data_IF_837790398537
#
_entry.id   IF_837790398537
#
_cell.length_a   1.000
_cell.length_b   1.000
_cell.length_c   1.000
_cell.angle_alpha   90.00
_cell.angle_beta   90.00
_cell.angle_gamma   90.00
#
_symmetry.space_group_name_H-M   'P 1'
#
loop_
_entity.id
_entity.type
_entity.pdbx_description
1 polymer ?
#
# COMPACT_ATOMS: atom_id res chain seq x y z
N UNK A 1 -38.51 -9.27 81.84
CA UNK A 1 -38.21 -8.68 80.80
C UNK A 1 -37.26 -8.95 79.61
N UNK A 2 -37.72 -9.31 78.44
CA UNK A 2 -36.82 -10.43 77.46
C UNK A 2 -36.62 -9.09 76.33
N UNK A 3 -35.10 -9.21 76.11
CA UNK A 3 -34.78 -8.46 75.35
C UNK A 3 -34.70 -8.98 73.69
N UNK A 4 -35.39 -8.51 72.58
CA UNK A 4 -35.35 -8.87 71.48
C UNK A 4 -34.32 -8.33 70.80
N UNK A 5 -33.03 -9.40 70.31
CA UNK A 5 -32.09 -8.69 69.50
C UNK A 5 -32.61 -9.14 67.97
N UNK A 6 -32.65 -7.73 67.10
CA UNK A 6 -32.98 -7.67 65.91
C UNK A 6 -31.63 -8.13 65.28
N UNK A 7 -31.58 -8.97 64.21
CA UNK A 7 -30.35 -9.18 63.38
C UNK A 7 -30.97 -8.34 62.05
N UNK A 8 -30.07 -7.45 61.91
CA UNK A 8 -30.10 -7.01 60.45
C UNK A 8 -29.12 -7.57 59.63
N UNK A 9 -29.67 -8.16 58.49
CA UNK A 9 -29.12 -8.79 57.33
C UNK A 9 -28.70 -7.61 56.35
N UNK A 10 -27.43 -7.26 56.19
CA UNK A 10 -26.66 -6.35 55.08
C UNK A 10 -26.36 -7.29 53.89
N UNK A 11 -27.22 -6.80 52.75
CA UNK A 11 -26.77 -7.36 51.11
C UNK A 11 -26.10 -6.96 51.09
N UNK A 12 -24.88 -6.90 50.69
CA UNK A 12 -23.82 -6.66 50.11
C UNK A 12 -24.19 -6.83 48.37
N UNK A 13 -25.13 -5.95 47.56
CA UNK A 13 -24.34 -5.81 46.42
C UNK A 13 -23.19 -5.76 45.53
N UNK A 14 -22.49 -6.28 45.31
CA UNK A 14 -21.69 -6.18 44.33
C UNK A 14 -22.21 -6.37 42.87
N UNK A 15 -21.98 -4.69 42.42
CA UNK A 15 -21.32 -4.30 41.30
C UNK A 15 -20.89 -4.84 40.64
N UNK A 16 -20.99 -5.49 39.58
CA UNK A 16 -20.37 -5.85 38.00
C UNK A 16 -20.05 -4.78 37.29
N UNK A 17 -19.21 -3.95 37.62
CA UNK A 17 -18.84 -2.93 36.85
C UNK A 17 -17.93 -3.89 35.62
N UNK A 18 -18.33 -4.10 34.52
CA UNK A 18 -18.60 -4.57 33.18
C UNK A 18 -17.87 -3.22 32.19
N UNK A 19 -16.44 -3.33 32.47
CA UNK A 19 -15.25 -2.79 31.92
C UNK A 19 -15.73 -2.76 30.44
N UNK A 20 -16.19 -2.05 29.73
CA UNK A 20 -16.07 -1.76 28.16
C UNK A 20 -14.67 -2.16 28.03
N UNK A 21 -14.03 -2.66 27.47
CA UNK A 21 -12.69 -3.48 26.91
C UNK A 21 -13.14 -2.71 25.54
N UNK A 22 -12.17 -1.06 25.82
CA UNK A 22 -11.80 -0.55 24.82
C UNK A 22 -11.54 -1.20 23.26
N UNK A 23 -11.86 -1.35 22.27
CA UNK A 23 -11.20 -2.04 21.06
C UNK A 23 -9.97 -1.42 20.80
N UNK A 24 -8.83 -2.13 20.86
CA UNK A 24 -7.75 -1.03 20.56
C UNK A 24 -7.74 -1.04 19.42
N UNK A 25 -7.24 0.42 18.86
CA UNK A 25 -7.53 0.88 17.59
C UNK A 25 -6.33 0.41 17.08
N UNK A 26 -6.54 -0.39 15.34
CA UNK A 26 -5.94 -0.92 14.44
C UNK A 26 -4.98 0.18 13.46
N UNK A 27 -3.93 0.28 13.92
CA UNK A 27 -3.10 1.20 12.92
C UNK A 27 -2.94 0.83 11.54
N UNK A 28 -3.04 1.24 10.76
CA UNK A 28 -2.87 1.07 9.26
C UNK A 28 -1.72 1.32 8.88
N UNK A 29 -0.86 0.84 8.54
CA UNK A 29 0.33 2.07 7.64
C UNK A 29 0.95 2.07 6.46
N UNK A 30 0.12 3.50 6.18
CA UNK A 30 0.60 4.24 4.87
C UNK A 30 1.66 4.39 4.18
N UNK A 31 2.51 4.45 3.13
CA UNK A 31 3.86 5.23 2.93
C UNK A 31 4.08 6.95 3.54
N UNK A 32 4.68 7.41 4.16
CA UNK A 32 4.52 9.11 4.19
C UNK A 32 5.08 9.47 2.94
N UNK A 33 5.89 8.88 1.88
CA UNK A 33 6.00 9.65 0.27
C UNK A 33 4.87 9.33 -0.21
N UNK A 34 4.31 10.53 -0.50
CA UNK A 34 2.86 10.53 -1.65
C UNK A 34 3.03 9.87 -2.73
N UNK A 35 2.21 8.58 -3.06
CA UNK A 35 2.12 8.12 -4.23
C UNK A 35 0.91 8.04 -4.89
N UNK A 36 0.40 9.27 -5.61
CA UNK A 36 -0.97 9.29 -6.19
C UNK A 36 -1.01 8.23 -7.61
N UNK A 37 -2.36 8.17 -7.68
CA UNK A 37 -3.63 8.23 -7.22
C UNK A 37 -3.86 6.96 -5.97
N UNK A 38 -2.89 6.76 -5.35
CA UNK A 38 -3.56 5.29 -3.85
C UNK A 38 -3.30 6.21 -2.90
N UNK A 39 -2.34 6.87 -2.72
CA UNK A 39 -2.07 7.47 -0.92
C UNK A 39 -1.89 8.88 -1.16
N UNK A 40 -2.06 10.33 -0.74
CA UNK A 40 -1.46 11.39 -1.28
C UNK A 40 -1.85 12.36 0.14
N UNK A 41 -1.12 13.60 0.32
CA UNK A 41 -2.38 14.61 1.07
C UNK A 41 -2.73 15.74 0.71
N UNK A 42 -4.09 16.40 0.99
CA UNK A 42 -4.87 16.45 0.63
C UNK A 42 -4.13 17.99 0.69
N UNK A 43 -4.85 19.21 0.58
CA UNK A 43 -4.96 20.30 0.97
C UNK A 43 -5.30 20.83 2.29
N UNK A 44 -5.62 19.86 3.11
CA UNK A 44 -5.50 20.05 4.34
C UNK A 44 -4.64 19.32 5.66
N UNK A 45 -4.04 18.31 4.61
CA UNK A 45 -2.93 17.68 5.50
C UNK A 45 -3.41 16.80 5.75
N UNK A 46 -4.71 15.96 5.10
CA UNK A 46 -5.15 14.85 5.60
C UNK A 46 -4.94 13.64 4.45
N UNK A 47 -4.53 12.38 4.44
CA UNK A 47 -4.35 11.46 3.88
C UNK A 47 -5.75 11.08 2.97
N UNK A 48 -5.58 11.34 1.70
CA UNK A 48 -6.70 10.58 1.03
C UNK A 48 -5.96 9.68 -0.42
N UNK A 49 -7.26 9.11 -0.71
CA UNK A 49 -6.67 8.35 -2.39
C UNK A 49 -7.36 7.15 -2.48
N UNK A 50 -6.97 6.20 -3.66
CA UNK A 50 -8.20 4.82 -3.76
C UNK A 50 -7.41 3.60 -2.95
N UNK A 51 -6.37 3.99 -2.18
CA UNK A 51 -5.84 2.93 -1.12
C UNK A 51 -6.10 3.12 0.00
N UNK A 52 -6.15 4.76 0.92
CA UNK A 52 -6.90 5.34 2.05
C UNK A 52 -7.91 4.94 1.93
N UNK A 53 -9.07 4.57 0.96
CA UNK A 53 -10.63 4.77 1.05
C UNK A 53 -11.14 3.54 0.73
N UNK A 54 -10.04 2.31 0.50
CA UNK A 54 -10.25 0.90 0.52
C UNK A 54 -9.67 0.63 1.97
N UNK A 55 -8.86 1.03 2.40
CA UNK A 55 -8.57 0.42 3.87
C UNK A 55 -9.55 1.03 4.76
N UNK A 56 -10.39 1.92 4.49
CA UNK A 56 -11.20 2.66 5.47
C UNK A 56 -12.45 1.77 5.43
N UNK A 57 -12.66 1.37 3.85
CA UNK A 57 -13.90 0.50 3.46
C UNK A 57 -13.73 -1.05 4.07
N UNK A 58 -13.04 -1.59 4.26
CA UNK A 58 -12.44 -2.75 4.97
C UNK A 58 -12.59 -3.17 6.45
N UNK A 59 -11.61 -1.64 6.75
CA UNK A 59 -12.24 -1.36 8.37
C UNK A 59 -13.79 -1.29 8.70
N UNK A 60 -14.26 -0.37 7.90
CA UNK A 60 -16.07 -0.24 7.86
C UNK A 60 -16.98 -1.60 7.72
N UNK A 61 -16.59 -2.70 7.13
CA UNK A 61 -17.01 -3.72 6.78
C UNK A 61 -16.93 -4.72 7.54
N UNK A 62 -15.53 -4.73 8.43
CA UNK A 62 -15.60 -5.68 9.77
C UNK A 62 -15.58 -5.08 10.99
N UNK A 63 -15.97 -3.61 11.42
CA UNK A 63 -16.57 -2.74 12.64
C UNK A 63 -15.57 -2.68 13.21
N UNK A 64 -13.83 -2.46 12.59
CA UNK A 64 -12.46 -2.44 13.12
C UNK A 64 -12.47 -0.98 13.98
N UNK A 65 -11.92 -0.51 14.46
CA UNK A 65 -11.37 0.84 14.62
C UNK A 65 -10.23 1.31 14.10
N UNK A 66 -9.93 1.56 12.99
CA UNK A 66 -8.72 2.00 12.43
C UNK A 66 -8.26 3.16 12.11
N UNK A 67 -6.79 3.72 12.18
CA UNK A 67 -6.46 4.73 12.03
C UNK A 67 -5.44 5.03 10.93
N UNK A 68 -5.07 5.55 9.97
CA UNK A 68 -4.31 5.91 9.08
C UNK A 68 -3.03 5.86 9.73
N UNK A 69 -2.17 5.60 9.51
CA UNK A 69 -0.99 5.74 10.02
C UNK A 69 0.62 6.26 9.43
N UNK A 70 0.65 7.08 8.64
CA UNK A 70 2.18 7.44 7.62
C UNK A 70 3.39 7.03 8.59
N UNK A 71 3.80 6.72 7.48
CA UNK A 71 5.38 5.85 8.21
C UNK A 71 6.15 5.61 6.59
N UNK A 72 7.39 5.92 6.95
CA UNK A 72 8.62 5.95 5.65
C UNK A 72 8.73 4.34 5.51
N UNK A 73 8.47 4.32 3.79
CA UNK A 73 8.52 3.37 3.18
C UNK A 73 9.66 2.00 3.40
N UNK A 74 10.90 2.71 3.67
CA UNK A 74 11.88 1.49 3.78
C UNK A 74 11.99 1.55 5.16
N UNK A 75 10.97 1.96 5.83
CA UNK A 75 10.81 1.58 7.81
C UNK A 75 9.46 0.66 7.86
N UNK A 76 8.48 0.80 6.78
CA UNK A 76 7.50 0.43 7.07
C UNK A 76 6.97 -1.40 7.29
N UNK A 77 8.26 -1.91 6.97
CA UNK A 77 7.97 -3.41 7.44
C UNK A 77 8.71 -3.67 8.98
N UNK A 78 9.62 -3.02 8.84
CA UNK A 78 10.37 -2.95 10.37
C UNK A 78 9.40 -2.50 11.48
N UNK A 79 8.38 -1.08 11.01
CA UNK A 79 7.32 -0.85 12.15
C UNK A 79 6.32 -1.60 12.46
N UNK A 80 6.06 -2.47 11.94
CA UNK A 80 4.94 -3.37 11.68
C UNK A 80 5.67 -4.61 12.72
N UNK A 81 6.55 -5.14 12.15
CA UNK A 81 7.06 -6.12 13.17
C UNK A 81 7.23 -5.61 14.52
N UNK A 82 8.18 -4.21 14.96
CA UNK A 82 8.57 -3.36 15.61
C UNK A 82 6.69 -3.07 16.33
N UNK A 83 5.44 -3.20 16.10
CA UNK A 83 4.41 -3.27 16.83
C UNK A 83 3.93 -1.43 16.85
N UNK A 84 4.38 -0.82 15.75
CA UNK A 84 4.71 0.90 15.50
C UNK A 84 3.07 0.66 14.63
N UNK A 85 2.51 -0.19 14.14
CA UNK A 85 1.94 -0.32 13.20
C UNK A 85 1.28 -1.71 13.38
N UNK A 86 -0.25 -1.84 12.69
CA UNK A 86 -1.12 -3.34 12.93
C UNK A 86 -0.62 -4.12 11.39
N UNK A 87 -0.56 -3.60 10.98
CA UNK A 87 -1.32 -3.64 9.09
C UNK A 87 -0.21 -2.95 8.44
N UNK A 88 0.09 -2.96 7.09
CA UNK A 88 0.53 -2.32 5.80
C UNK A 88 -0.47 -2.30 4.73
N UNK A 89 -0.89 -1.15 4.30
CA UNK A 89 -1.82 -1.00 3.05
C UNK A 89 -0.94 0.00 2.04
N UNK A 90 -0.18 -0.18 1.88
CA UNK A 90 1.17 0.97 0.96
C UNK A 90 1.83 0.41 -0.43
N UNK A 91 0.93 0.10 -1.38
CA UNK A 91 0.90 -0.03 -2.44
C UNK A 91 1.76 -1.25 -2.50
N UNK A 92 2.11 -2.54 -1.45
CA UNK A 92 2.88 -3.40 -1.29
C UNK A 92 2.96 -4.59 -1.84
N UNK A 93 3.62 -4.97 -2.92
CA UNK A 93 3.20 -6.56 -3.68
C UNK A 93 3.54 -7.33 -2.97
N UNK A 94 2.89 -8.67 -2.93
CA UNK A 94 2.92 -9.95 -2.22
C UNK A 94 4.23 -10.56 -2.94
N UNK A 95 5.17 -10.87 -2.45
CA UNK A 95 6.46 -11.30 -2.60
C UNK A 95 6.93 -12.35 -1.82
N UNK A 96 7.48 -13.55 -2.04
CA UNK A 96 8.11 -14.59 -1.16
C UNK A 96 8.96 -14.26 -0.42
N UNK A 97 9.61 -13.04 -1.14
CA UNK A 97 11.12 -12.37 -0.04
C UNK A 97 10.03 -11.71 1.08
N UNK A 98 9.19 -10.70 1.08
CA UNK A 98 8.79 -10.08 2.03
C UNK A 98 7.75 -11.67 2.88
N UNK A 99 7.24 -12.11 2.57
CA UNK A 99 6.50 -13.38 2.96
C UNK A 99 7.37 -14.10 4.01
N UNK A 100 9.00 -13.65 4.29
CA UNK A 100 9.65 -14.38 5.14
C UNK A 100 9.52 -13.95 6.20
N UNK A 101 9.30 -12.09 5.99
CA UNK A 101 9.38 -11.60 7.39
C UNK A 101 7.89 -11.15 7.45
N UNK A 102 7.27 -11.14 7.22
CA UNK A 102 5.89 -10.94 7.40
C UNK A 102 4.79 -11.76 6.54
N UNK A 103 3.43 -11.73 7.03
CA UNK A 103 1.75 -12.33 6.29
C UNK A 103 1.39 -11.40 5.33
N UNK A 104 0.67 -11.74 4.50
CA UNK A 104 -0.05 -10.97 3.94
C UNK A 104 -1.42 -11.53 3.67
N UNK A 105 -2.87 -10.65 3.44
CA UNK A 105 -3.91 -10.40 3.17
C UNK A 105 -4.14 -11.66 1.50
N UNK A 106 -5.10 -11.71 1.25
CA UNK A 106 -5.76 -12.04 -0.11
C UNK A 106 -5.04 -10.37 -0.67
N UNK A 107 -4.98 -10.83 -2.21
CA UNK A 107 -4.56 -9.15 -2.99
C UNK A 107 -5.89 -8.78 -2.54
N UNK A 108 -5.76 -7.12 -2.65
CA UNK A 108 -7.02 -6.26 -3.09
C UNK A 108 -6.53 -5.37 -4.38
N UNK A 109 -5.73 -5.19 -5.00
CA UNK A 109 -5.22 -5.10 -6.35
C UNK A 109 -4.12 -5.74 -6.99
N UNK A 110 -3.87 -5.24 -8.37
CA UNK A 110 -2.74 -5.83 -9.07
C UNK A 110 -2.99 -4.78 -10.28
N UNK A 111 -1.34 -4.16 -10.30
CA UNK A 111 -1.24 -3.56 -12.16
C UNK A 111 0.39 -3.63 -12.31
N UNK A 112 0.52 -3.35 -13.50
CA UNK A 112 1.25 -4.03 -14.48
C UNK A 112 2.36 -2.61 -14.16
N UNK A 113 3.95 -3.47 -14.35
CA UNK A 113 4.90 -2.76 -14.20
C UNK A 113 5.43 -2.01 -15.56
N UNK A 114 5.73 -0.81 -15.43
CA UNK A 114 6.17 -0.34 -16.38
C UNK A 114 6.96 0.55 -16.71
N UNK A 115 7.87 0.81 -17.86
CA UNK A 115 8.89 1.95 -18.18
C UNK A 115 8.36 2.99 -18.89
N UNK A 116 8.47 4.03 -18.38
CA UNK A 116 8.28 5.83 -18.57
C UNK A 116 9.27 6.15 -18.67
N UNK A 117 9.09 7.24 -20.39
CA UNK A 117 10.51 8.05 -20.38
C UNK A 117 9.72 9.14 -21.07
N UNK A 118 10.83 10.44 -21.50
CA UNK A 118 10.43 11.31 -22.45
C UNK A 118 10.16 11.12 -23.28
N UNK A 119 8.60 11.88 -24.11
CA UNK A 119 8.02 11.76 -25.07
C UNK A 119 8.85 11.89 -26.40
N UNK A 120 9.18 10.57 -27.26
CA UNK A 120 9.49 10.97 -28.41
C UNK A 120 11.36 10.25 -28.49
N UNK A 121 11.52 9.80 -27.24
CA UNK A 121 12.74 9.01 -26.92
C UNK A 121 13.43 8.12 -27.73
N UNK A 122 12.54 7.17 -28.23
CA UNK A 122 12.95 6.06 -28.82
C UNK A 122 13.10 4.88 -27.77
N UNK A 123 13.30 4.90 -26.68
CA UNK A 123 13.34 3.75 -25.81
C UNK A 123 12.37 2.56 -25.56
N UNK A 124 12.59 1.63 -25.71
CA UNK A 124 11.82 0.64 -25.48
C UNK A 124 11.65 -0.05 -24.01
N UNK A 125 11.06 -0.78 -23.71
CA UNK A 125 10.90 -1.21 -21.88
C UNK A 125 11.58 -2.57 -22.23
N UNK A 126 12.80 -2.75 -22.86
CA UNK A 126 13.30 -3.79 -22.97
C UNK A 126 14.91 -3.43 -22.39
N UNK A 127 15.65 -4.75 -21.93
CA UNK A 127 17.40 -4.14 -21.82
C UNK A 127 17.76 -3.40 -23.21
N UNK A 128 17.52 -3.93 -24.30
CA UNK A 128 18.53 -3.50 -25.86
C UNK A 128 17.80 -2.14 -25.79
N UNK A 129 16.71 -1.46 -25.80
CA UNK A 129 16.16 -0.34 -25.50
C UNK A 129 16.42 1.09 -23.85
N UNK A 130 16.67 0.07 -23.12
CA UNK A 130 17.28 0.51 -22.15
C UNK A 130 19.16 0.59 -22.28
N UNK A 131 19.76 0.22 -23.22
CA UNK A 131 21.49 0.03 -23.12
C UNK A 131 22.24 1.27 -23.13
N UNK A 132 22.33 1.97 -22.34
CA UNK A 132 23.36 3.02 -21.80
C UNK A 132 22.89 4.21 -21.64
N UNK A 133 21.37 3.88 -20.96
CA UNK A 133 20.42 4.77 -20.17
C UNK A 133 20.61 4.89 -18.44
N UNK A 134 20.06 5.88 -18.18
CA UNK A 134 19.87 5.84 -16.65
C UNK A 134 18.84 5.63 -16.42
N UNK A 135 18.15 4.50 -15.79
CA UNK A 135 16.52 4.24 -14.90
C UNK A 135 16.55 4.90 -13.57
N UNK A 136 15.63 5.63 -13.06
CA UNK A 136 15.20 5.37 -12.11
C UNK A 136 14.51 4.74 -11.22
N UNK A 137 14.54 4.38 -10.31
CA UNK A 137 13.96 3.43 -9.46
C UNK A 137 13.97 3.71 -7.24
N UNK A 138 12.84 3.54 -7.16
CA UNK A 138 12.52 3.60 -5.69
C UNK A 138 12.64 2.74 -4.83
N UNK A 139 13.69 3.06 -3.95
CA UNK A 139 14.68 1.97 -2.68
C UNK A 139 13.34 0.88 -2.45
N UNK A 140 14.26 -0.10 -1.97
CA UNK A 140 13.03 -0.98 -1.28
C UNK A 140 12.14 -1.61 -2.18
N UNK A 141 11.59 -1.47 -3.72
CA UNK A 141 10.71 -1.80 -4.44
C UNK A 141 10.57 -2.83 -4.89
N UNK A 142 10.10 -3.60 -5.81
CA UNK A 142 9.94 -4.56 -6.54
C UNK A 142 10.71 -4.02 -7.49
N UNK A 143 10.37 -3.01 -8.02
CA UNK A 143 10.75 -2.29 -9.07
C UNK A 143 12.46 -2.21 -9.40
N UNK A 144 13.18 -1.96 -8.27
CA UNK A 144 14.24 -1.87 -7.98
C UNK A 144 14.91 -3.36 -7.92
N UNK A 145 14.15 -4.14 -7.37
CA UNK A 145 14.92 -5.63 -7.43
C UNK A 145 14.90 -6.06 -8.85
N UNK A 146 13.96 -5.38 -9.74
CA UNK A 146 13.22 -6.06 -10.99
C UNK A 146 14.32 -5.44 -12.12
N UNK A 147 14.68 -4.08 -12.11
CA UNK A 147 15.77 -3.27 -12.77
C UNK A 147 17.51 -3.87 -12.36
N UNK A 148 17.24 -4.16 -11.39
CA UNK A 148 18.82 -4.97 -10.59
C UNK A 148 18.72 -6.07 -11.72
N UNK A 149 17.69 -6.64 -11.73
CA UNK A 149 18.16 -7.94 -11.96
C UNK A 149 18.38 -8.11 -13.61
N UNK A 150 17.09 -7.29 -14.51
CA UNK A 150 17.39 -7.54 -15.89
C UNK A 150 17.66 -6.24 -16.59
N UNK A 151 18.25 -4.99 -15.88
CA UNK A 151 18.63 -4.22 -16.60
C UNK A 151 20.03 -3.63 -16.09
N UNK A 152 20.66 -4.09 -15.14
CA UNK A 152 21.86 -3.83 -14.20
C UNK A 152 23.31 -4.11 -15.34
N UNK A 153 23.16 -4.81 -16.50
CA UNK A 153 24.27 -4.89 -17.71
C UNK A 153 24.02 -4.27 -18.68
N UNK A 154 22.65 -3.39 -18.85
CA UNK A 154 22.11 -2.84 -20.08
C UNK A 154 22.55 -1.19 -19.50
N UNK A 155 21.74 -0.66 -18.72
CA UNK A 155 21.60 0.83 -17.99
C UNK A 155 22.36 0.75 -16.25
N UNK A 156 22.40 1.96 -16.18
CA UNK A 156 22.79 2.39 -15.07
C UNK A 156 21.33 2.28 -14.06
N UNK A 157 21.63 1.89 -12.67
CA UNK A 157 20.33 1.70 -11.97
C UNK A 157 20.13 3.10 -11.47
N UNK A 158 19.74 4.39 -11.06
CA UNK A 158 19.67 5.34 -9.97
C UNK A 158 18.35 4.63 -9.17
N UNK A 159 19.32 4.68 -7.86
CA UNK A 159 18.20 4.64 -6.17
C UNK A 159 17.88 5.86 -5.77
N UNK A 160 16.48 6.36 -5.77
CA UNK A 160 15.83 6.95 -4.98
C UNK A 160 15.13 7.25 -3.70
N UNK A 161 14.68 7.73 -3.05
CA UNK A 161 14.03 7.66 -1.60
C UNK A 161 12.53 7.63 -1.85
N UNK A 162 11.97 8.56 -3.10
CA UNK A 162 10.75 8.61 -3.20
C UNK A 162 10.31 8.44 -5.15
N UNK A 163 9.53 8.00 -5.33
CA UNK A 163 9.05 8.28 -6.15
C UNK A 163 8.82 9.77 -7.29
N UNK A 164 8.20 10.75 -6.36
CA UNK A 164 8.55 11.84 -6.78
C UNK A 164 9.45 12.60 -7.23
N UNK A 165 10.78 12.33 -6.71
CA UNK A 165 12.06 12.55 -6.89
C UNK A 165 12.52 11.95 -8.19
N UNK A 166 12.26 10.76 -8.56
CA UNK A 166 12.58 9.73 -10.03
C UNK A 166 11.37 10.64 -11.18
N UNK A 167 10.31 11.05 -11.22
CA UNK A 167 9.60 11.66 -11.67
C UNK A 167 10.01 13.53 -11.89
N UNK A 168 10.58 14.45 -11.34
CA UNK A 168 11.24 15.50 -11.21
C UNK A 168 12.16 15.46 -11.80
N UNK A 169 13.06 14.24 -11.86
CA UNK A 169 14.31 14.25 -12.56
C UNK A 169 14.07 13.55 -13.72
N UNK A 170 13.39 12.46 -14.32
CA UNK A 170 12.78 12.07 -15.47
C UNK A 170 11.98 13.57 -15.91
N UNK A 171 11.04 14.30 -15.64
CA UNK A 171 11.07 15.59 -16.38
C UNK A 171 11.94 16.68 -16.57
N UNK A 172 13.30 16.49 -15.57
CA UNK A 172 14.24 17.24 -15.80
C UNK A 172 15.41 16.36 -17.04
N UNK A 173 14.99 15.48 -17.40
CA UNK A 173 16.42 15.15 -18.49
C UNK A 173 17.41 14.39 -17.46
N UNK A 174 17.41 14.82 -16.26
CA UNK A 174 18.41 13.95 -15.62
C UNK A 174 18.63 12.27 -15.61
N UNK A 175 17.63 11.47 -15.46
CA UNK A 175 17.33 10.11 -16.15
C UNK A 175 17.00 10.43 -16.82
N UNK A 176 17.24 9.18 -18.08
CA UNK A 176 16.02 8.68 -19.05
C UNK A 176 14.70 7.94 -18.99
N UNK A 177 14.78 6.93 -17.73
CA UNK A 177 13.76 6.44 -17.52
C UNK A 177 13.49 6.18 -16.06
N UNK A 178 11.90 5.81 -16.22
CA UNK A 178 11.77 5.35 -14.64
C UNK A 178 10.62 3.75 -14.96
N UNK A 179 11.17 2.85 -13.82
CA UNK A 179 10.13 1.91 -13.92
C UNK A 179 9.11 1.88 -12.30
N UNK A 180 8.05 1.49 -12.27
CA UNK A 180 6.57 1.81 -11.59
C UNK A 180 5.76 1.22 -11.92
N UNK A 181 4.73 1.40 -11.08
CA UNK A 181 3.18 1.00 -11.40
C UNK A 181 2.97 1.69 -12.47
N UNK A 182 2.16 1.55 -13.41
CA UNK A 182 1.14 1.35 -14.82
C UNK A 182 0.44 3.20 -14.17
N UNK A 183 -0.17 2.66 -13.27
CA UNK A 183 -1.49 3.59 -12.48
C UNK A 183 -0.97 5.11 -11.86
N UNK A 184 0.33 4.79 -11.49
CA UNK A 184 1.42 6.22 -10.69
C UNK A 184 1.77 6.68 -11.99
N UNK A 185 2.41 6.05 -12.37
CA UNK A 185 2.91 6.64 -13.54
C UNK A 185 2.13 7.70 -14.53
N UNK A 186 0.81 6.81 -15.18
CA UNK A 186 -0.01 7.01 -15.80
C UNK A 186 -0.75 8.59 -15.44
N UNK A 187 -0.74 8.45 -13.69
CA UNK A 187 -1.58 9.77 -13.37
C UNK A 187 -0.52 10.97 -13.03
N UNK A 188 0.95 10.44 -12.61
CA UNK A 188 2.11 11.72 -13.50
C UNK A 188 2.13 12.19 -14.44
N UNK A 189 1.79 11.33 -15.69
CA UNK A 189 1.74 11.63 -17.41
C UNK A 189 0.80 12.54 -17.58
N UNK A 190 -0.88 12.65 -16.85
CA UNK A 190 -1.67 13.26 -16.89
C UNK A 190 -1.16 14.81 -16.01
N UNK A 191 -0.20 15.11 -15.42
CA UNK A 191 -0.05 16.03 -14.59
C UNK A 191 0.89 17.21 -15.66
N UNK A 192 0.57 18.86 -15.52
CA UNK A 192 1.57 19.59 -16.56
C UNK A 192 3.03 18.97 -15.84
N UNK A 193 3.38 18.72 -15.29
CA UNK A 193 5.00 18.22 -14.85
C UNK A 193 5.09 16.75 -15.71
N UNK A 194 4.26 15.83 -15.73
CA UNK A 194 4.69 14.32 -16.69
C UNK A 194 4.41 14.76 -17.80
N UNK A 195 4.01 16.04 -18.83
CA UNK A 195 3.29 16.04 -19.52
C UNK A 195 4.57 15.93 -20.59
N UNK A 196 5.85 15.92 -20.32
CA UNK A 196 6.50 15.69 -21.10
C UNK A 196 7.15 13.75 -21.57
N UNK A 197 6.32 13.26 -20.50
CA UNK A 197 6.74 12.10 -20.58
C UNK A 197 5.84 10.85 -21.34
N UNK A 198 6.01 9.88 -21.17
CA UNK A 198 5.28 8.68 -21.70
C UNK A 198 5.37 7.22 -21.14
N UNK A 199 4.69 6.43 -21.08
CA UNK A 199 4.66 5.36 -21.28
C UNK A 199 4.81 4.15 -22.35
N UNK A 200 6.30 3.64 -22.24
CA UNK A 200 6.59 2.78 -23.72
C UNK A 200 6.83 1.64 -23.48
N UNK A 201 5.52 1.03 -22.27
CA UNK A 201 5.18 -0.32 -22.36
C UNK A 201 5.60 -1.01 -20.63
N UNK A 202 4.91 -2.15 -20.49
CA UNK A 202 5.18 -3.24 -19.83
C UNK A 202 6.14 -3.79 -19.47
N UNK A 203 7.15 -3.75 -18.54
CA UNK A 203 8.19 -4.66 -18.69
C UNK A 203 7.61 -6.33 -18.47
N UNK A 204 8.73 -7.35 -19.03
CA UNK A 204 8.17 -8.75 -18.76
C UNK A 204 7.65 -9.28 -17.82
N UNK A 205 6.75 -9.51 -17.05
CA UNK A 205 6.52 -10.28 -16.29
C UNK A 205 7.04 -10.97 -15.61
N UNK A 206 7.40 -11.26 -13.96
CA UNK A 206 8.42 -11.86 -13.80
C UNK A 206 7.53 -11.83 -11.99
N UNK A 207 6.71 -13.27 -11.73
CA UNK A 207 5.53 -13.09 -10.59
C UNK A 207 7.17 -13.14 -9.05
N UNK A 208 7.94 -13.69 -9.73
CA UNK A 208 8.93 -14.38 -8.54
C UNK A 208 9.61 -12.72 -7.90
N UNK A 209 9.64 -11.81 -8.76
CA UNK A 209 10.11 -10.45 -8.29
C UNK A 209 8.93 -9.56 -7.88
N UNK A 210 8.38 -9.50 -8.94
CA UNK A 210 7.15 -8.57 -9.29
C UNK A 210 6.04 -8.70 -8.24
N UNK A 211 6.06 -10.12 -7.81
CA UNK A 211 4.93 -10.19 -6.51
C UNK A 211 3.79 -11.05 -7.69
N UNK A 212 2.39 -11.38 -6.95
CA UNK A 212 1.08 -11.86 -7.26
C UNK A 212 -0.11 -10.90 -7.21
N UNK A 213 0.42 -9.43 -7.21
CA UNK A 213 -0.29 -8.41 -6.82
C UNK A 213 0.05 -7.84 -5.69
N UNK A 214 -0.99 -6.68 -5.21
CA UNK A 214 -0.97 -6.13 -3.57
C UNK A 214 -1.70 -6.39 -3.04
N UNK A 215 -0.77 -6.86 -1.49
CA UNK A 215 -2.23 -7.13 -0.50
C UNK A 215 -1.50 -6.44 0.88
N UNK A 216 -2.21 -6.80 1.98
CA UNK A 216 -2.26 -5.64 3.36
C UNK A 216 -1.08 -6.58 3.79
N UNK A 217 -0.04 -6.13 4.24
CA UNK A 217 1.35 -6.78 4.80
C UNK A 217 0.16 -7.31 6.45
N UNK A 218 0.52 -8.11 7.51
CA UNK A 218 0.85 -8.18 8.75
C UNK A 218 1.67 -8.48 9.36
N UNK A 219 1.45 -8.56 10.15
CA UNK A 219 2.89 -9.89 11.44
C UNK A 219 2.79 -11.27 11.31
N UNK A 220 3.94 -11.83 11.35
CA UNK A 220 3.96 -13.22 10.97
C UNK A 220 3.04 -13.64 12.24
N UNK A 221 1.73 -14.82 11.82
CA UNK A 221 1.34 -15.75 12.64
C UNK A 221 0.19 -14.42 13.48
N UNK A 222 -0.16 -13.64 12.71
CA UNK A 222 -1.44 -12.75 13.41
C UNK A 222 -2.33 -12.97 12.55
N UNK A 223 -2.92 -14.39 12.22
CA UNK A 223 -4.09 -14.89 11.37
C UNK A 223 -5.37 -13.99 11.97
N UNK A 224 -5.94 -13.97 13.08
CA UNK A 224 -6.41 -13.14 13.41
C UNK A 224 -7.42 -12.11 12.64
N UNK A 225 -5.92 -11.00 12.27
CA UNK A 225 -6.35 -9.57 11.91
C UNK A 225 -6.02 -10.22 9.94
N UNK A 226 -4.97 -10.84 9.70
CA UNK A 226 -5.24 -11.45 8.40
C UNK A 226 -6.70 -11.68 7.81
N UNK A 227 -7.10 -12.74 8.08
CA UNK A 227 -8.82 -13.10 8.06
C UNK A 227 -9.33 -12.26 8.07
N UNK A 228 -9.68 -10.96 9.24
CA UNK A 228 -10.38 -9.98 9.12
C UNK A 228 -10.30 -9.19 8.10
N UNK A 229 -9.11 -8.70 7.72
CA UNK A 229 -8.79 -8.11 6.48
C UNK A 229 -9.27 -8.66 4.87
N UNK A 230 -9.01 -10.34 4.99
CA UNK A 230 -9.90 -11.02 4.10
C UNK A 230 -10.98 -11.01 3.83
N UNK A 231 -11.55 -10.99 5.21
CA UNK A 231 -13.14 -10.87 4.92
C UNK A 231 -13.88 -9.51 4.85
N UNK A 232 -12.94 -8.28 4.94
CA UNK A 232 -13.68 -6.71 4.80
C UNK A 232 -12.99 -6.42 3.29
N UNK A 233 -12.09 -7.41 2.61
CA UNK A 233 -11.63 -7.61 1.16
C UNK A 233 -12.52 -8.08 0.53
N UNK A 234 -13.43 -9.44 0.94
CA UNK A 234 -14.32 -9.97 0.14
C UNK A 234 -15.79 -9.36 0.41
N UNK A 235 -16.32 -8.89 1.70
CA UNK A 235 -17.59 -7.97 1.69
C UNK A 235 -17.73 -6.72 0.83
N UNK A 236 -16.61 -5.63 0.51
CA UNK A 236 -16.39 -4.89 -0.02
C UNK A 236 -16.90 -5.10 -1.79
N UNK A 237 -16.21 -6.39 -1.96
CA UNK A 237 -16.29 -6.98 -3.19
C UNK A 237 -17.62 -6.94 -4.05
N UNK A 238 -17.89 -7.69 -2.32
CA UNK A 238 -19.55 -8.18 -3.20
C UNK A 238 -20.20 -7.56 -2.80
N UNK A 239 -20.55 -6.64 -2.00
CA UNK A 239 -21.64 -5.46 -2.06
C UNK A 239 -21.27 -4.49 -2.76
N UNK A 240 -20.14 -4.54 -3.64
CA UNK A 240 -20.08 -3.61 -4.46
C UNK A 240 -19.65 -2.03 -4.21
N UNK A 241 -18.90 -1.70 -3.05
CA UNK A 241 -18.17 -0.98 -2.32
C UNK A 241 -17.22 -0.80 -3.28
N UNK A 242 -16.26 -1.45 -3.21
CA UNK A 242 -14.99 -1.55 -4.43
C UNK A 242 -14.86 -1.06 -5.42
N UNK A 243 -15.74 -1.30 -6.30
CA UNK A 243 -16.35 -1.32 -7.45
C UNK A 243 -16.67 0.51 -7.64
N UNK A 244 -17.57 1.09 -6.29
CA UNK A 244 -18.27 2.14 -6.48
C UNK A 244 -16.83 3.38 -5.87
N UNK A 245 -15.76 2.76 -4.76
CA UNK A 245 -14.79 3.58 -4.84
C UNK A 245 -13.79 3.56 -5.64
N UNK A 246 -13.81 2.36 -6.81
CA UNK A 246 -12.77 2.22 -7.93
C UNK A 246 -13.29 3.34 -9.03
N UNK A 247 -14.24 3.62 -9.04
CA UNK A 247 -14.59 4.54 -10.22
C UNK A 247 -14.41 6.01 -10.40
N UNK A 248 -14.30 6.54 -8.78
CA UNK A 248 -13.54 7.64 -8.70
C UNK A 248 -12.40 7.95 -8.97
N UNK A 249 -11.68 7.31 -9.06
CA UNK A 249 -10.25 7.07 -9.03
C UNK A 249 -9.88 6.59 -10.64
N UNK A 250 -10.85 5.81 -10.98
CA UNK A 250 -10.04 4.92 -11.91
C UNK A 250 -11.65 4.33 -13.49
N UNK A 251 -10.89 4.70 -14.53
CA UNK A 251 -12.00 4.22 -15.63
C UNK A 251 -12.58 2.79 -15.83
N UNK A 252 -11.27 1.96 -15.15
CA UNK A 252 -11.52 0.49 -15.11
C UNK A 252 -11.44 -0.04 -13.85
N UNK A 253 -11.89 -1.40 -13.37
CA UNK A 253 -11.28 -2.05 -12.34
C UNK A 253 -9.61 -2.68 -12.51
N UNK A 254 -9.03 -2.53 -11.33
CA UNK A 254 -7.50 -2.60 -11.14
C UNK A 254 -6.88 -3.85 -10.62
N UNK A 255 -8.26 -4.44 -9.84
CA UNK A 255 -8.55 -5.85 -9.30
C UNK A 255 -7.57 -6.83 -9.36
N UNK A 256 -7.35 -7.02 -11.36
CA UNK A 256 -6.78 -7.73 -12.25
C UNK A 256 -7.08 -9.24 -11.86
N UNK A 257 -6.82 -10.64 -12.63
CA UNK A 257 -7.49 -11.50 -12.24
C UNK A 257 -6.73 -12.34 -11.50
#
# INVERSE_FOLDING_TARGET
MKLKTLLTAGIAMLGLTAGAAMAEQIKIGIAAEPYPPFASLDASGTWVGWEVDIAKAICAAEKMDCVITPVAWDGIIPSLTGKQIDAIMASMSITEERMQTIDFSDKYYNTPTVIMTAKGSGITATPEGLAGKIIGVQASTVHQAYAQQYFTDAAEIRVYQTQDEINQDLAAGRIDATQADSIALADFAATDAGACCEIVGSVKDDPAILGLGVGAGVRKGDDALREQINAGIKAIREDGTYDAITKNYFAASIYGD
#
